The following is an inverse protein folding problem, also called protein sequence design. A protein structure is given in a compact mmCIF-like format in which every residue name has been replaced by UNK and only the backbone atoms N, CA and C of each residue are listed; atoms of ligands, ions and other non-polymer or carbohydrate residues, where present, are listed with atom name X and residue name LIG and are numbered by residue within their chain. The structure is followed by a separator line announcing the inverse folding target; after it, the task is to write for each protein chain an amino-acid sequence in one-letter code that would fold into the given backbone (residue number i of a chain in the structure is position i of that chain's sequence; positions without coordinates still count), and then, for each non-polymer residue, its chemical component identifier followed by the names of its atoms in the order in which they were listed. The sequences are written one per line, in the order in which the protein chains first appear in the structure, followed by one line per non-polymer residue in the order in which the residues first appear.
data_IF_350423573745
#
_entry.id   IF_350423573745
#
_cell.length_a   1.000
_cell.length_b   1.000
_cell.length_c   1.000
_cell.angle_alpha   90.00
_cell.angle_beta   90.00
_cell.angle_gamma   90.00
#
_symmetry.space_group_name_H-M   'P 1'
#
loop_
_entity.id
_entity.type
_entity.pdbx_description
1 polymer ?
#
# COMPACT_ATOMS: atom_id res chain seq x y z
N UNK A 1 3.29 12.80 34.84
CA UNK A 1 2.84 13.39 33.31
C UNK A 1 3.68 12.77 32.43
N UNK A 2 4.99 11.83 32.46
CA UNK A 2 5.26 10.89 31.62
C UNK A 2 5.08 9.71 31.87
N UNK A 3 4.08 8.95 32.74
CA UNK A 3 3.51 7.58 32.50
C UNK A 3 2.81 7.45 31.27
N UNK A 4 2.17 8.58 30.80
CA UNK A 4 0.52 8.11 29.67
C UNK A 4 2.05 8.34 28.42
N UNK A 5 3.43 7.87 28.21
CA UNK A 5 3.73 8.12 26.73
C UNK A 5 4.47 6.96 26.26
N UNK A 6 4.25 5.92 27.19
CA UNK A 6 4.29 4.33 26.31
C UNK A 6 3.76 3.70 27.17
N UNK A 7 3.23 2.27 26.56
CA UNK A 7 2.98 1.26 28.27
C UNK A 7 4.66 0.76 28.74
N UNK A 8 5.38 1.40 29.01
CA UNK A 8 6.70 0.34 29.15
C UNK A 8 6.68 -0.10 30.72
N UNK A 9 6.04 0.00 31.35
CA UNK A 9 5.34 -0.61 32.77
C UNK A 9 5.07 -1.95 32.79
N UNK A 10 4.97 -2.59 31.68
CA UNK A 10 4.46 -3.73 31.42
C UNK A 10 5.42 -5.07 30.72
N UNK A 11 6.55 -4.61 31.13
CA UNK A 11 7.79 -5.67 30.77
C UNK A 11 7.36 -6.40 32.01
N UNK A 12 6.69 -6.07 33.18
CA UNK A 12 6.62 -6.87 34.01
C UNK A 12 5.12 -8.15 34.13
N UNK A 13 4.66 -7.60 32.83
CA UNK A 13 3.42 -8.82 32.53
C UNK A 13 3.88 -10.03 31.84
N UNK A 14 4.47 -9.42 31.13
CA UNK A 14 5.82 -10.93 30.00
C UNK A 14 5.90 -11.89 30.91
N UNK A 15 6.03 -11.73 32.30
CA UNK A 15 6.76 -12.84 33.01
C UNK A 15 5.15 -13.10 34.16
N UNK A 16 3.89 -12.64 34.32
CA UNK A 16 3.05 -12.52 34.37
C UNK A 16 2.34 -13.82 33.77
N UNK A 17 2.20 -13.47 32.32
CA UNK A 17 1.70 -14.57 31.26
C UNK A 17 1.75 -16.23 31.68
N UNK A 18 2.85 -16.84 32.71
CA UNK A 18 3.37 -17.57 32.90
C UNK A 18 2.04 -19.07 33.46
N UNK A 19 0.76 -18.69 33.41
CA UNK A 19 0.17 -19.48 34.16
C UNK A 19 -1.55 -19.85 33.15
N UNK A 20 -1.69 -19.94 32.02
CA UNK A 20 -2.50 -20.43 31.01
C UNK A 20 -2.00 -20.89 29.92
N UNK A 21 -2.54 -21.82 29.72
CA UNK A 21 -2.29 -22.70 28.12
C UNK A 21 -2.22 -21.83 26.62
N UNK A 22 -1.83 -20.71 26.40
CA UNK A 22 -1.82 -19.97 25.83
C UNK A 22 -0.23 -19.97 25.08
N UNK A 23 -0.80 -19.77 23.59
CA UNK A 23 0.17 -20.25 22.35
C UNK A 23 1.19 -19.21 22.58
N UNK A 24 2.91 -19.31 21.64
CA UNK A 24 3.72 -18.63 22.22
C UNK A 24 2.83 -17.29 20.72
N UNK A 25 2.15 -17.62 19.79
CA UNK A 25 1.61 -16.69 19.07
C UNK A 25 0.97 -15.94 19.37
N UNK A 26 0.07 -15.73 20.45
CA UNK A 26 -1.23 -15.59 21.53
C UNK A 26 -0.47 -14.50 22.21
N UNK A 27 0.58 -14.94 22.68
CA UNK A 27 1.85 -14.17 23.27
C UNK A 27 2.45 -13.22 22.98
N UNK A 28 2.60 -13.18 21.88
CA UNK A 28 3.58 -12.29 20.91
C UNK A 28 2.15 -11.15 20.46
N UNK A 29 0.91 -12.05 19.75
CA UNK A 29 -0.13 -10.66 19.85
C UNK A 29 -0.69 -9.93 20.88
N UNK A 30 -0.72 -10.54 22.18
CA UNK A 30 -1.14 -9.52 23.62
C UNK A 30 -0.17 -8.82 23.33
N UNK A 31 1.47 -8.98 23.54
CA UNK A 31 2.20 -7.87 24.20
C UNK A 31 2.45 -6.57 22.83
N UNK A 32 2.42 -7.56 21.48
CA UNK A 32 1.77 -6.18 20.39
C UNK A 32 1.16 -5.04 20.24
N UNK A 33 -0.16 -6.24 20.33
CA UNK A 33 -1.60 -5.20 20.39
C UNK A 33 -1.73 -3.83 21.55
N UNK A 34 -1.40 -4.00 22.67
CA UNK A 34 -1.63 -2.59 23.30
C UNK A 34 -0.31 -1.26 22.53
N UNK A 35 0.40 -1.76 21.84
CA UNK A 35 1.31 -0.70 20.79
C UNK A 35 0.81 -0.76 20.21
N UNK A 36 0.27 -1.34 19.11
CA UNK A 36 -0.59 -1.12 17.69
C UNK A 36 -2.17 -0.02 17.89
N UNK A 37 -2.71 -0.50 19.36
CA UNK A 37 -3.77 -0.43 19.47
C UNK A 37 -3.47 1.73 19.79
N UNK A 38 -2.73 1.81 20.27
CA UNK A 38 -1.96 3.17 20.71
C UNK A 38 -2.07 3.99 19.74
N UNK A 39 -0.86 3.51 18.48
CA UNK A 39 -0.61 4.29 17.37
C UNK A 39 -1.84 4.09 16.34
N UNK A 40 -2.79 2.69 16.32
CA UNK A 40 -3.99 3.49 15.46
C UNK A 40 -4.97 4.61 16.12
N UNK A 41 -4.84 4.52 17.44
CA UNK A 41 -5.70 5.76 18.09
C UNK A 41 -5.36 6.51 18.08
N UNK A 42 -4.01 7.13 17.98
CA UNK A 42 -3.18 8.70 17.44
C UNK A 42 -3.07 8.65 16.02
N UNK A 43 -3.14 7.48 15.15
CA UNK A 43 -2.84 8.11 13.67
C UNK A 43 -4.43 8.15 12.82
N UNK A 44 -5.01 7.42 13.54
CA UNK A 44 -6.65 7.43 13.14
C UNK A 44 -7.76 8.43 14.12
N UNK A 45 -7.29 9.19 14.53
CA UNK A 45 -7.92 10.15 15.63
C UNK A 45 -8.89 10.98 14.54
N UNK A 46 -9.91 10.80 15.51
CA UNK A 46 -11.45 11.06 14.17
C UNK A 46 -11.57 12.34 15.00
N UNK A 47 -12.90 12.92 13.67
CA UNK A 47 -13.38 14.25 13.87
C UNK A 47 -14.78 13.91 13.65
N UNK A 48 -15.98 13.92 14.47
CA UNK A 48 -17.14 13.83 14.42
C UNK A 48 -18.01 14.98 12.81
N UNK A 49 -18.07 14.81 11.76
CA UNK A 49 -18.72 15.09 10.63
C UNK A 49 -19.88 14.56 10.36
N UNK A 50 -20.70 15.31 10.46
CA UNK A 50 -22.55 14.38 10.19
C UNK A 50 -23.06 13.42 10.40
N UNK A 51 -22.89 13.54 11.59
CA UNK A 51 -22.72 12.43 12.71
C UNK A 51 -21.82 11.16 12.45
N UNK A 52 -21.02 11.14 11.66
CA UNK A 52 -19.91 9.75 11.45
C UNK A 52 -18.63 10.60 12.06
N UNK A 53 -17.77 9.87 12.32
CA UNK A 53 -16.54 9.72 12.75
C UNK A 53 -15.49 9.58 11.88
N UNK A 54 -14.41 10.44 11.31
CA UNK A 54 -14.21 10.83 10.12
C UNK A 54 -12.63 10.68 10.36
N UNK A 55 -11.44 9.66 10.18
CA UNK A 55 -10.22 9.73 10.51
C UNK A 55 -9.38 10.91 10.08
N UNK A 56 -9.03 12.15 10.28
CA UNK A 56 -8.37 13.30 10.11
C UNK A 56 -7.26 12.65 8.64
N UNK A 57 -6.52 11.94 8.82
CA UNK A 57 -5.86 10.68 7.90
C UNK A 57 -6.70 10.62 6.79
N UNK A 58 -7.24 10.02 6.65
CA UNK A 58 -8.43 10.22 5.38
C UNK A 58 -8.60 11.06 4.41
N UNK A 59 -9.14 12.37 5.55
CA UNK A 59 -9.28 13.94 4.73
C UNK A 59 -8.41 14.50 4.31
N UNK A 60 -7.13 14.38 4.89
CA UNK A 60 -5.64 14.52 4.43
C UNK A 60 -5.35 14.22 2.83
N UNK A 61 -5.69 12.56 3.15
CA UNK A 61 -5.28 11.93 1.74
C UNK A 61 -6.34 12.25 0.59
N UNK A 62 -7.55 12.30 1.03
CA UNK A 62 -8.56 12.86 -0.32
C UNK A 62 -8.42 13.89 -0.71
N UNK A 63 -8.02 14.61 0.04
CA UNK A 63 -7.30 16.37 -0.57
C UNK A 63 -6.48 16.58 -1.04
N UNK A 64 -5.25 15.56 -0.43
CA UNK A 64 -4.14 15.35 -1.55
C UNK A 64 -4.41 14.57 -2.90
N UNK A 65 -5.18 13.91 -2.73
CA UNK A 65 -5.41 12.68 -3.69
C UNK A 65 -6.04 13.88 -5.00
N UNK A 66 -7.14 14.58 -4.33
CA UNK A 66 -8.43 15.68 -5.67
C UNK A 66 -7.02 16.39 -5.97
N UNK A 67 -6.13 17.32 -4.64
CA UNK A 67 -5.44 18.35 -5.55
C UNK A 67 -4.65 17.81 -6.79
N UNK A 68 -3.92 16.47 -6.52
CA UNK A 68 -3.04 15.94 -7.28
C UNK A 68 -3.70 15.77 -8.52
N UNK A 69 -4.54 14.65 -9.11
CA UNK A 69 -5.49 14.34 -9.84
C UNK A 69 -5.65 15.95 -10.85
N UNK A 70 -6.25 17.05 -10.04
CA UNK A 70 -6.78 18.74 -10.56
C UNK A 70 -5.09 19.12 -11.54
N UNK A 71 -4.64 18.83 -10.64
CA UNK A 71 -3.06 19.68 -10.82
C UNK A 71 -1.95 18.80 -12.22
N UNK A 72 -2.26 17.40 -12.12
CA UNK A 72 -2.05 17.18 -13.24
C UNK A 72 -3.00 16.64 -14.26
N UNK A 73 -4.10 17.29 -14.33
CA UNK A 73 -4.60 17.28 -15.44
C UNK A 73 -5.53 15.89 -15.64
N UNK A 74 -5.86 14.97 -15.21
CA UNK A 74 -6.40 13.59 -14.65
C UNK A 74 -5.66 12.99 -15.75
N UNK A 75 -4.49 13.10 -15.58
CA UNK A 75 -3.06 12.18 -15.54
C UNK A 75 -3.63 10.60 -15.68
N UNK A 76 -4.66 10.16 -14.20
CA UNK A 76 -4.52 8.73 -13.89
C UNK A 76 -5.43 7.94 -15.52
N UNK A 77 -6.39 9.16 -15.99
CA UNK A 77 -7.05 8.65 -16.91
C UNK A 77 -5.98 8.64 -18.66
N UNK A 78 -5.48 10.03 -18.43
CA UNK A 78 -4.78 10.68 -19.62
C UNK A 78 -3.46 9.48 -19.92
N UNK A 79 -2.92 9.02 -19.26
CA UNK A 79 -1.89 8.50 -19.23
C UNK A 79 -1.48 6.78 -18.85
N UNK A 80 -3.21 6.42 -18.74
CA UNK A 80 -3.19 5.02 -18.79
C UNK A 80 -2.23 3.84 -19.73
N UNK A 81 -2.53 4.20 -21.23
CA UNK A 81 -1.87 4.09 -22.16
C UNK A 81 -0.45 3.75 -21.98
N UNK A 82 0.05 4.82 -21.19
CA UNK A 82 1.58 4.93 -21.37
C UNK A 82 1.93 3.87 -20.51
N UNK A 83 1.08 3.98 -19.02
CA UNK A 83 1.50 2.72 -17.80
C UNK A 83 1.30 1.46 -18.50
N UNK A 84 0.31 1.44 -19.05
CA UNK A 84 0.54 0.10 -19.64
C UNK A 84 1.33 -0.79 -20.82
N UNK A 85 2.23 0.16 -21.83
CA UNK A 85 3.23 0.19 -22.70
C UNK A 85 4.23 -0.21 -21.14
N UNK A 86 4.69 0.81 -20.77
CA UNK A 86 6.06 0.31 -19.37
C UNK A 86 5.64 -0.66 -18.78
N UNK A 87 4.54 -1.34 -18.52
CA UNK A 87 3.82 -2.54 -17.56
C UNK A 87 4.74 -3.31 -18.65
N UNK A 88 4.03 -3.59 -19.73
CA UNK A 88 4.49 -4.40 -20.85
C UNK A 88 6.07 -4.64 -21.40
N UNK A 89 7.37 -3.70 -20.80
CA UNK A 89 8.45 -3.31 -20.98
C UNK A 89 8.68 -2.55 -22.10
N UNK A 90 7.79 -1.80 -22.61
CA UNK A 90 8.43 -0.91 -24.12
C UNK A 90 9.46 -0.28 -23.53
N UNK A 91 9.23 0.51 -22.03
CA UNK A 91 10.57 1.22 -21.79
C UNK A 91 11.50 1.03 -20.98
N UNK A 92 11.49 -0.16 -20.88
CA UNK A 92 12.84 -1.59 -20.26
C UNK A 92 14.68 -0.97 -20.86
N UNK A 93 14.23 -0.85 -21.71
CA UNK A 93 15.55 0.03 -22.72
C UNK A 93 16.31 1.27 -22.40
N UNK A 94 15.38 1.74 -22.22
CA UNK A 94 15.40 3.45 -21.29
C UNK A 94 16.02 3.04 -19.82
N UNK A 95 16.11 2.04 -19.07
CA UNK A 95 16.66 1.45 -17.86
C UNK A 95 17.66 0.60 -18.35
N UNK A 96 18.80 1.42 -18.03
CA UNK A 96 20.07 0.70 -18.37
C UNK A 96 21.28 -0.21 -16.65
N UNK A 97 21.22 -0.90 -16.52
CA UNK A 97 22.32 -1.92 -15.92
C UNK A 97 22.92 -1.29 -15.12
N UNK A 98 23.75 -0.23 -15.61
CA UNK A 98 25.04 -0.02 -15.29
C UNK A 98 25.33 1.55 -15.54
N UNK A 99 25.97 2.42 -14.52
CA UNK A 99 26.44 3.65 -14.15
C UNK A 99 27.12 3.73 -15.69
N UNK A 100 26.69 3.88 -17.13
CA UNK A 100 27.55 4.91 -18.03
C UNK A 100 27.56 5.46 -17.74
N UNK A 101 28.70 6.20 -17.04
CA UNK A 101 29.66 7.41 -17.04
C UNK A 101 29.45 7.70 -18.73
N UNK A 102 28.32 8.65 -19.30
CA UNK A 102 28.63 9.34 -20.16
C UNK A 102 29.73 10.21 -20.53
N UNK A 103 30.99 9.52 -21.29
CA UNK A 103 31.90 10.40 -21.70
C UNK A 103 31.71 11.91 -22.65
N UNK A 104 31.12 12.58 -22.54
CA UNK A 104 32.20 13.82 -23.06
C UNK A 104 30.80 14.14 -24.05
N UNK A 105 30.56 15.49 -23.69
CA UNK A 105 29.78 16.61 -24.68
C UNK A 105 30.49 16.27 -26.28
N UNK A 106 29.03 16.28 -27.23
CA UNK A 106 29.86 15.67 -28.80
C UNK A 106 30.01 17.14 -29.59
N UNK A 107 30.09 18.29 -28.77
CA UNK A 107 30.17 19.47 -29.68
C UNK A 107 29.84 20.65 -28.62
N UNK A 108 30.87 21.75 -27.87
CA UNK A 108 29.96 22.63 -27.76
C UNK A 108 30.64 23.49 -28.30
N UNK A 109 29.34 23.59 -28.96
CA UNK A 109 29.61 25.45 -30.10
C UNK A 109 29.20 25.07 -30.80
N UNK A 110 28.98 23.76 -31.51
CA UNK A 110 28.19 23.57 -32.57
C UNK A 110 26.80 24.09 -33.32
N UNK A 111 26.35 24.31 -34.62
CA UNK A 111 25.41 24.94 -35.00
C UNK A 111 24.43 23.49 -35.53
N UNK A 112 24.50 22.14 -34.77
CA UNK A 112 23.63 20.86 -34.99
C UNK A 112 22.83 20.97 -34.10
N UNK A 113 21.37 20.73 -34.55
CA UNK A 113 20.37 20.40 -33.55
C UNK A 113 21.15 19.55 -31.89
N UNK A 114 20.78 19.94 -30.97
CA UNK A 114 21.05 18.94 -29.93
C UNK A 114 20.21 17.76 -29.77
N UNK A 115 20.75 16.61 -30.24
CA UNK A 115 19.89 15.60 -29.53
C UNK A 115 19.59 15.23 -27.98
N UNK A 116 18.16 14.85 -27.42
CA UNK A 116 18.45 14.72 -25.98
C UNK A 116 19.15 13.46 -25.72
N UNK A 117 20.25 14.13 -24.89
CA UNK A 117 21.46 12.62 -24.57
C UNK A 117 19.79 12.12 -23.69
N UNK A 118 19.67 10.42 -24.01
CA UNK A 118 19.07 9.41 -23.47
C UNK A 118 19.94 9.22 -22.33
N UNK A 119 20.16 9.84 -21.32
CA UNK A 119 19.95 9.43 -19.89
C UNK A 119 19.77 8.41 -19.00
N UNK A 120 20.49 7.42 -19.34
CA UNK A 120 20.38 6.44 -19.02
C UNK A 120 19.70 5.92 -17.88
N UNK A 121 18.56 5.61 -17.08
CA UNK A 121 17.95 5.64 -16.16
C UNK A 121 18.44 4.16 -15.27
N UNK A 122 19.38 4.30 -14.15
CA UNK A 122 19.99 3.25 -13.58
C UNK A 122 18.81 2.46 -12.86
N UNK A 123 18.82 1.56 -12.94
CA UNK A 123 17.66 0.55 -12.21
C UNK A 123 17.83 -1.01 -11.84
N UNK A 124 16.93 -1.66 -10.71
CA UNK A 124 17.64 -2.82 -9.90
C UNK A 124 16.23 -4.11 -10.99
N UNK A 125 15.60 -3.43 -11.37
CA UNK A 125 14.31 -4.40 -11.97
C UNK A 125 13.99 -3.55 -12.65
N UNK A 126 13.11 -4.61 -13.98
CA UNK A 126 12.10 -4.09 -14.83
C UNK A 126 10.95 -3.75 -14.71
N UNK A 127 10.52 -2.68 -15.12
CA UNK A 127 9.15 -2.11 -14.96
C UNK A 127 8.09 -2.98 -14.45
N UNK A 128 8.10 -4.16 -15.33
CA UNK A 128 6.57 -5.21 -14.58
C UNK A 128 7.21 -5.78 -13.49
N UNK A 129 8.27 -5.89 -13.08
CA UNK A 129 8.94 -6.30 -11.65
C UNK A 129 8.86 -5.60 -10.78
N UNK A 130 8.93 -4.57 -10.68
CA UNK A 130 8.73 -3.01 -10.51
C UNK A 130 7.36 -3.47 -9.56
N UNK A 131 6.36 -3.00 -11.17
CA UNK A 131 5.00 -2.97 -10.84
C UNK A 131 4.44 -4.33 -9.61
N UNK A 132 4.75 -5.60 -10.11
CA UNK A 132 4.34 -6.95 -9.58
C UNK A 132 4.77 -6.44 -7.95
N UNK A 133 5.68 -6.45 -7.79
CA UNK A 133 6.54 -6.46 -6.22
C UNK A 133 5.64 -5.39 -5.61
N UNK A 134 5.37 -4.03 -5.99
CA UNK A 134 4.23 -3.16 -5.67
C UNK A 134 3.03 -3.62 -5.10
N UNK A 135 2.45 -4.55 -6.29
CA UNK A 135 0.97 -4.99 -6.33
C UNK A 135 1.33 -5.91 -5.18
N UNK A 136 1.91 -6.68 -5.33
CA UNK A 136 2.42 -8.05 -4.33
C UNK A 136 2.22 -7.04 -2.47
N UNK A 137 2.95 -6.23 -2.79
CA UNK A 137 2.42 -5.59 -1.35
C UNK A 137 0.92 -4.94 -0.92
N UNK A 138 0.48 -3.91 -2.32
CA UNK A 138 -1.07 -3.72 -1.94
C UNK A 138 -2.21 -4.67 -2.08
N UNK A 139 -1.72 -6.15 -2.60
CA UNK A 139 -3.26 -7.08 -2.87
C UNK A 139 -2.66 -7.98 -2.02
N UNK A 140 -3.73 -8.43 -1.04
CA UNK A 140 -3.19 -8.94 0.31
C UNK A 140 -4.86 -9.34 0.72
N UNK A 141 -4.73 -10.39 1.59
CA UNK A 141 -6.24 -10.59 2.25
C UNK A 141 -6.66 -9.82 3.20
N UNK A 142 -6.14 -8.44 3.74
CA UNK A 142 -6.42 -7.45 3.94
C UNK A 142 -7.40 -6.31 3.33
N UNK A 143 -7.37 -6.87 1.61
CA UNK A 143 -8.19 -5.83 0.81
C UNK A 143 -9.58 -6.74 0.52
N UNK A 144 -8.98 -8.23 0.15
CA UNK A 144 -10.85 -9.30 0.09
C UNK A 144 -11.53 -8.95 1.67
N UNK A 145 -10.98 -8.79 2.98
CA UNK A 145 -11.87 -8.82 3.99
C UNK A 145 -11.71 -7.17 4.32
N UNK A 146 -11.06 -6.23 3.78
CA UNK A 146 -11.62 -4.95 4.13
C UNK A 146 -12.94 -4.39 3.23
N UNK A 147 -13.19 -4.62 1.92
CA UNK A 147 -14.13 -4.36 1.15
C UNK A 147 -15.26 -5.61 1.61
N UNK A 148 -15.26 -6.48 2.68
CA UNK A 148 -16.56 -7.15 3.01
C UNK A 148 -16.86 -6.45 3.89
N UNK A 149 -16.19 -6.22 5.00
CA UNK A 149 -16.52 -4.97 6.04
C UNK A 149 -17.13 -4.16 5.60
N UNK A 150 -16.21 -3.05 4.95
CA UNK A 150 -16.81 -1.80 4.22
C UNK A 150 -17.80 -2.17 3.72
N UNK A 151 -18.57 -3.16 2.97
CA UNK A 151 -20.22 -3.69 2.53
C UNK A 151 -20.78 -3.95 3.27
N UNK A 152 -20.50 -4.62 4.98
CA UNK A 152 -21.16 -4.70 5.71
C UNK A 152 -21.74 -3.82 6.64
N UNK A 153 -20.61 -2.64 6.76
CA UNK A 153 -20.73 -1.32 7.31
C UNK A 153 -21.14 -0.07 6.90
N UNK A 154 -21.13 0.09 5.44
CA UNK A 154 -21.28 1.27 4.89
C UNK A 154 -22.59 0.74 3.91
N UNK A 155 -23.03 -0.55 3.29
CA UNK A 155 -23.88 -1.12 2.79
C UNK A 155 -22.89 -1.33 1.64
N UNK A 156 -23.53 -1.78 0.59
CA UNK A 156 -23.32 -2.19 -1.21
C UNK A 156 -22.53 -1.20 -1.50
N UNK A 157 -23.69 0.47 -1.20
CA UNK A 157 -23.38 1.68 -1.78
C UNK A 157 -21.22 2.19 -1.41
N UNK A 158 -20.57 1.51 -0.43
CA UNK A 158 -19.81 1.94 -0.15
C UNK A 158 -18.81 1.25 -1.45
N UNK A 159 -19.10 0.54 -2.09
CA UNK A 159 -18.36 0.08 -2.96
C UNK A 159 -17.84 0.65 -4.40
N UNK A 160 -19.13 1.89 -4.37
CA UNK A 160 -18.88 3.17 -5.34
C UNK A 160 -17.58 4.17 -5.27
N UNK A 161 -17.77 4.30 -3.57
CA UNK A 161 -17.03 5.10 -3.33
C UNK A 161 -15.27 4.79 -3.39
N UNK A 162 -15.05 3.59 -2.66
CA UNK A 162 -13.91 2.95 -3.02
C UNK A 162 -13.42 2.95 -4.24
N UNK A 163 -14.18 2.81 -5.14
CA UNK A 163 -13.73 3.01 -6.60
C UNK A 163 -13.10 4.40 -6.43
N UNK A 164 -13.70 5.39 -6.35
CA UNK A 164 -13.54 6.67 -6.97
C UNK A 164 -12.29 7.09 -6.22
N UNK A 165 -12.32 7.19 -4.61
CA UNK A 165 -11.18 6.67 -3.66
C UNK A 165 -10.19 6.30 -4.55
N UNK A 166 -9.96 4.80 -4.92
CA UNK A 166 -8.96 4.10 -5.80
C UNK A 166 -8.41 5.33 -7.26
N UNK A 167 -9.41 5.81 -7.89
CA UNK A 167 -8.94 6.33 -8.82
C UNK A 167 -8.40 7.85 -8.42
N UNK A 168 -8.78 8.42 -7.40
CA UNK A 168 -7.93 9.40 -6.80
C UNK A 168 -6.48 9.29 -6.58
N UNK A 169 -6.69 7.97 -6.02
CA UNK A 169 -5.15 7.49 -4.85
C UNK A 169 -3.89 7.09 -6.49
N UNK A 170 -4.99 7.43 -7.94
CA UNK A 170 -3.62 6.72 -8.38
C UNK A 170 -2.85 8.14 -8.95
N UNK A 171 -3.43 8.91 -9.00
CA UNK A 171 -2.93 10.58 -9.31
C UNK A 171 -1.68 11.04 -8.32
N UNK A 172 -1.60 10.84 -6.52
CA UNK A 172 -1.01 10.90 -5.18
C UNK A 172 -0.29 9.47 -5.72
N UNK A 173 0.02 8.65 -6.02
CA UNK A 173 0.60 7.08 -6.31
C UNK A 173 1.79 7.59 -7.41
N UNK A 174 1.48 8.11 -8.61
CA UNK A 174 1.85 8.18 -9.36
C UNK A 174 2.86 9.73 -9.59
N UNK A 175 2.73 10.71 -8.44
CA UNK A 175 3.18 11.98 -8.06
C UNK A 175 4.20 11.30 -6.64
N UNK A 176 3.87 10.11 -5.82
CA UNK A 176 5.09 9.64 -5.44
C UNK A 176 5.72 9.41 -5.79
N UNK A 177 5.78 8.17 -6.63
CA UNK A 177 6.22 7.37 -7.65
C UNK A 177 7.84 8.20 -8.32
N UNK A 178 7.09 9.27 -8.99
CA UNK A 178 7.55 10.30 -10.07
C UNK A 178 8.87 10.86 -8.88
N UNK A 179 8.58 11.12 -8.08
CA UNK A 179 9.17 12.12 -6.75
C UNK A 179 10.76 10.83 -6.43
N UNK A 180 10.16 10.22 -6.45
CA UNK A 180 10.72 8.61 -5.79
C UNK A 180 11.86 8.19 -6.92
N UNK A 181 11.40 8.44 -7.93
CA UNK A 181 12.56 7.99 -9.02
C UNK A 181 13.84 9.71 -9.40
N UNK A 182 12.87 10.96 -9.35
CA UNK A 182 13.57 12.10 -9.34
C UNK A 182 14.58 12.18 -8.51
N UNK A 183 14.13 11.90 -7.25
CA UNK A 183 15.34 12.05 -6.29
C UNK A 183 16.16 10.49 -5.38
N UNK A 184 16.25 9.65 -6.21
CA UNK A 184 16.80 8.77 -5.99
C UNK A 184 18.04 8.71 -5.79
N UNK A 185 19.26 7.80 -5.18
CA UNK A 185 20.80 7.59 -5.41
C UNK A 185 21.06 6.60 -5.27
N UNK A 186 21.77 6.54 -6.24
CA UNK A 186 22.83 5.15 -6.49
C UNK A 186 24.24 4.94 -5.18
N UNK A 187 24.52 4.24 -4.79
CA UNK A 187 25.25 3.90 -4.20
C UNK A 187 26.66 3.49 -5.29
N UNK A 188 27.79 3.07 -5.06
CA UNK A 188 29.16 2.91 -5.88
C UNK A 188 28.69 1.39 -6.31
N UNK A 189 28.06 0.64 -5.40
CA UNK A 189 27.70 -0.54 -5.66
C UNK A 189 26.28 -1.12 -6.86
N UNK A 190 26.16 0.40 -7.54
CA UNK A 190 24.78 0.43 -8.22
C UNK A 190 23.30 0.42 -7.65
N UNK A 191 23.50 0.31 -6.24
CA UNK A 191 22.24 -0.02 -5.45
C UNK A 191 21.41 1.39 -5.52
N UNK A 192 19.68 1.10 -5.61
CA UNK A 192 19.20 2.53 -5.89
C UNK A 192 18.31 2.53 -4.72
N UNK A 193 18.36 3.84 -4.08
CA UNK A 193 17.57 4.20 -2.83
C UNK A 193 16.62 5.48 -3.43
N UNK A 194 15.42 4.75 -3.49
CA UNK A 194 14.80 5.85 -3.49
C UNK A 194 13.18 5.92 -2.43
N UNK A 195 12.66 6.99 -2.41
CA UNK A 195 11.16 7.28 -2.02
C UNK A 195 11.20 8.67 -1.28
N UNK A 196 9.80 8.23 -0.26
CA UNK A 196 9.78 9.53 0.44
C UNK A 196 11.01 10.22 1.08
N UNK A 197 11.74 9.03 2.16
CA UNK A 197 12.72 9.97 2.63
C UNK A 197 13.33 10.43 2.34
N UNK A 198 13.77 9.88 0.80
CA UNK A 198 15.11 11.36 -0.29
C UNK A 198 14.39 12.39 -0.50
N UNK A 199 13.05 12.34 -1.10
CA UNK A 199 12.97 13.23 -1.48
C UNK A 199 12.18 14.08 -0.70
N UNK A 200 11.92 14.06 0.36
CA UNK A 200 11.25 14.60 1.69
C UNK A 200 12.74 15.55 1.79
N UNK A 201 13.63 14.69 2.16
CA UNK A 201 14.73 16.11 2.48
C UNK A 201 15.69 16.35 1.26
N UNK A 202 15.85 15.73 0.20
CA UNK A 202 16.61 16.93 -1.12
C UNK A 202 15.50 17.78 -1.46
N UNK A 203 14.17 17.18 -1.95
CA UNK A 203 13.08 17.89 -2.46
C UNK A 203 12.87 19.36 -1.66
N UNK A 204 12.70 19.28 -0.62
CA UNK A 204 12.77 20.18 0.36
C UNK A 204 13.99 21.57 0.65
N UNK A 205 15.25 20.49 0.78
CA UNK A 205 16.36 21.66 0.58
C UNK A 205 16.47 22.50 -0.67
N UNK A 206 16.21 22.21 -1.59
CA UNK A 206 15.87 23.10 -2.68
C UNK A 206 15.25 23.98 -2.67
N UNK A 207 13.96 23.38 -2.03
CA UNK A 207 12.78 24.69 -1.63
C UNK A 207 12.91 25.47 -0.35
N UNK A 208 14.59 25.40 0.03
CA UNK A 208 14.56 26.34 1.35
C UNK A 208 14.01 25.50 2.80
N UNK A 209 13.68 24.56 2.69
CA UNK A 209 12.83 24.10 3.98
C UNK A 209 13.87 23.01 3.91
N UNK A 210 15.26 22.91 3.86
CA UNK A 210 15.98 22.11 4.62
C UNK A 210 16.05 21.02 6.07
N UNK A 211 15.87 21.89 6.85
CA UNK A 211 15.76 21.52 8.23
C UNK A 211 14.35 20.44 8.69
N UNK A 212 13.67 21.41 7.51
CA UNK A 212 11.95 20.33 8.37
C UNK A 212 12.20 19.37 6.88
N UNK A 213 12.55 19.41 5.99
CA UNK A 213 12.64 18.07 4.83
C UNK A 213 13.29 16.97 5.94
N UNK A 214 14.56 16.97 6.40
CA UNK A 214 14.99 16.42 7.49
C UNK A 214 14.82 15.43 8.36
N UNK A 215 13.28 16.29 8.92
CA UNK A 215 12.33 15.88 10.00
C UNK A 215 11.80 15.05 9.69
N UNK A 216 10.84 15.50 8.68
CA UNK A 216 10.01 14.62 7.87
C UNK A 216 10.34 13.42 6.89
N UNK A 217 11.30 13.15 6.77
CA UNK A 217 12.22 12.32 6.41
C UNK A 217 12.76 11.08 7.27
N UNK A 218 13.28 11.76 8.45
CA UNK A 218 13.54 10.84 9.47
C UNK A 218 12.38 10.32 10.24
N UNK A 219 10.94 10.97 10.72
CA UNK A 219 9.69 10.69 10.99
C UNK A 219 9.01 10.04 10.02
N UNK A 220 8.95 10.19 8.71
CA UNK A 220 8.78 8.80 7.31
C UNK A 220 9.59 7.34 7.58
N UNK A 221 10.80 7.68 7.77
CA UNK A 221 11.12 6.14 7.88
C UNK A 221 11.17 5.27 8.93
N UNK A 222 11.07 5.98 10.35
CA UNK A 222 10.28 5.91 11.29
C UNK A 222 8.51 4.82 11.10
N UNK A 223 7.90 5.51 11.17
CA UNK A 223 6.45 5.43 10.60
C UNK A 223 6.62 4.29 9.70
N UNK A 224 6.76 4.50 8.59
CA UNK A 224 7.31 3.19 7.62
C UNK A 224 7.99 1.93 8.26
N UNK A 225 8.94 2.18 9.13
CA UNK A 225 9.48 0.88 9.86
C UNK A 225 8.50 0.20 10.42
N UNK A 226 7.91 0.80 11.42
CA UNK A 226 6.80 0.36 12.36
C UNK A 226 5.61 -0.29 11.68
N UNK A 227 4.80 0.68 10.58
CA UNK A 227 3.74 0.62 9.57
C UNK A 227 4.21 -1.03 9.11
N UNK A 228 5.90 -1.00 8.72
CA UNK A 228 5.71 -2.45 7.59
C UNK A 228 5.35 -3.93 8.67
N UNK A 229 5.83 -3.65 10.18
CA UNK A 229 5.61 -4.97 11.23
C UNK A 229 4.49 -5.31 11.46
N UNK A 230 3.84 -3.91 11.44
CA UNK A 230 2.21 -3.81 12.09
C UNK A 230 1.07 -4.71 10.89
N UNK A 231 1.11 -3.64 9.73
CA UNK A 231 -0.11 -3.52 8.99
C UNK A 231 0.71 -4.59 7.41
N UNK A 232 1.98 -4.96 7.32
CA UNK A 232 2.88 -5.50 6.26
C UNK A 232 2.75 -7.17 6.87
N UNK A 233 3.33 -7.09 7.79
CA UNK A 233 3.72 -8.29 8.19
C UNK A 233 2.81 -9.13 9.37
N UNK A 234 2.88 -8.66 10.33
CA UNK A 234 2.06 -9.20 11.03
C UNK A 234 0.53 -9.56 10.89
N UNK A 235 -0.41 -8.39 10.51
CA UNK A 235 -1.34 -8.49 10.03
C UNK A 235 -1.93 -9.35 8.83
N UNK A 236 -1.05 -9.42 8.12
CA UNK A 236 -1.11 -10.56 7.36
C UNK A 236 -0.67 -12.10 7.45
N UNK A 237 0.03 -12.48 7.58
CA UNK A 237 0.57 -13.34 8.72
C UNK A 237 0.03 -13.96 9.60
N UNK A 238 -0.85 -13.31 10.49
CA UNK A 238 -1.81 -14.12 11.74
C UNK A 238 -3.73 -14.06 10.24
N UNK A 239 -3.53 -13.17 9.59
CA UNK A 239 -4.81 -13.85 8.59
C UNK A 239 -4.82 -14.96 7.79
N UNK A 240 -3.64 -14.96 7.41
CA UNK A 240 -3.12 -16.39 6.85
C UNK A 240 -3.59 -17.47 7.50
N UNK A 241 -2.97 -17.29 8.42
CA UNK A 241 -3.05 -17.94 9.69
C UNK A 241 -4.41 -18.30 10.05
N UNK A 242 -5.41 -17.69 9.79
CA UNK A 242 -6.44 -18.02 10.18
C UNK A 242 -7.62 -18.05 9.24
N UNK A 243 -7.39 -17.99 8.11
CA UNK A 243 -8.07 -18.69 7.14
C UNK A 243 -7.21 -19.76 6.56
N UNK A 244 -6.58 -20.64 6.73
CA UNK A 244 -5.57 -21.71 7.06
C UNK A 244 -6.43 -22.68 7.92
N UNK A 245 -6.51 -22.08 9.43
CA UNK A 245 -6.75 -23.10 10.34
C UNK A 245 -8.17 -23.28 10.07
N UNK A 246 -9.31 -22.09 9.51
CA UNK A 246 -10.42 -22.29 8.81
C UNK A 246 -10.71 -23.42 8.28
N UNK A 247 -9.84 -23.90 7.06
CA UNK A 247 -10.09 -24.00 5.83
C UNK A 247 -9.87 -25.90 6.28
N UNK A 248 -8.70 -26.15 7.02
CA UNK A 248 -8.27 -27.47 7.54
C UNK A 248 -9.06 -27.89 8.71
N UNK A 249 -10.25 -27.04 9.54
CA UNK A 249 -10.79 -27.43 10.74
C UNK A 249 -9.93 -27.80 11.74
N UNK A 250 -8.39 -26.70 11.90
CA UNK A 250 -7.58 -27.18 12.85
C UNK A 250 -7.71 -25.90 14.34
N UNK A 251 -8.06 -26.35 15.57
CA UNK A 251 -8.42 -25.88 16.12
C UNK A 251 -7.15 -25.72 17.04
N UNK A 252 -6.11 -26.27 16.74
CA UNK A 252 -5.03 -26.45 18.15
C UNK A 252 -4.01 -25.17 17.91
N UNK A 253 -3.54 -24.02 19.42
CA UNK A 253 -2.93 -23.44 18.75
C UNK A 253 -1.48 -23.85 18.67
N UNK A 254 -0.76 -24.72 18.21
CA UNK A 254 0.36 -24.89 17.73
C UNK A 254 0.61 -24.79 16.33
N UNK A 255 -0.80 -25.38 15.77
CA UNK A 255 -1.24 -24.96 13.87
C UNK A 255 -0.61 -23.58 13.66
N UNK A 256 -0.84 -22.07 14.48
CA UNK A 256 -0.82 -21.16 14.12
C UNK A 256 0.74 -20.99 14.17
N UNK A 257 1.28 -21.40 15.32
CA UNK A 257 3.09 -21.13 15.50
C UNK A 257 3.54 -22.23 14.31
N UNK A 258 3.64 -23.40 14.05
CA UNK A 258 3.66 -23.86 12.40
C UNK A 258 3.62 -23.45 11.60
N UNK A 259 2.78 -23.08 10.93
CA UNK A 259 2.24 -21.77 9.89
C UNK A 259 3.25 -21.01 9.81
N UNK A 260 3.30 -20.13 10.81
CA UNK A 260 4.23 -18.72 10.82
C UNK A 260 5.68 -19.22 10.69
N UNK A 261 6.46 -20.37 11.41
CA UNK A 261 7.84 -20.78 10.94
C UNK A 261 7.75 -21.03 9.77
N UNK A 262 6.93 -22.62 9.03
CA UNK A 262 6.86 -22.09 7.44
C UNK A 262 6.87 -21.11 6.86
N UNK A 263 5.86 -20.09 6.85
CA UNK A 263 5.71 -19.14 6.13
C UNK A 263 7.06 -18.34 6.24
N UNK A 264 7.29 -17.83 7.28
CA UNK A 264 8.65 -17.37 8.06
C UNK A 264 9.71 -17.48 6.90
N UNK A 265 10.00 -19.40 7.17
CA UNK A 265 10.94 -19.96 6.26
C UNK A 265 11.06 -19.52 4.44
N UNK A 266 9.69 -19.74 4.13
CA UNK A 266 9.53 -19.25 2.51
C UNK A 266 9.49 -17.53 2.46
N UNK A 267 9.43 -16.40 3.40
CA UNK A 267 9.31 -15.54 3.38
C UNK A 267 11.12 -15.31 2.93
N UNK A 268 12.02 -15.81 4.32
CA UNK A 268 13.48 -15.73 4.07
C UNK A 268 14.19 -16.26 2.98
N UNK A 269 13.62 -17.58 2.13
CA UNK A 269 14.32 -17.68 0.76
C UNK A 269 13.87 -16.73 -0.23
N UNK A 270 13.03 -16.16 0.22
CA UNK A 270 12.43 -14.46 -1.14
C UNK A 270 13.55 -13.60 -0.82
N UNK A 271 13.12 -12.84 0.67
CA UNK A 271 13.92 -12.34 1.18
C UNK A 271 15.59 -11.61 1.23
N UNK A 272 15.85 -12.89 1.61
CA UNK A 272 17.96 -12.88 1.68
C UNK A 272 18.43 -12.63 -0.06
N UNK A 273 17.32 -13.13 -0.79
CA UNK A 273 17.92 -12.41 -2.59
C UNK A 273 17.97 -10.69 -2.73
N UNK A 274 17.33 -10.09 -1.89
CA UNK A 274 17.12 -8.66 -2.05
C UNK A 274 16.23 -8.64 -2.70
N UNK A 275 16.06 -7.11 -3.37
CA UNK A 275 14.83 -7.06 -4.55
C UNK A 275 14.84 -7.67 -5.85
N UNK A 276 15.88 -8.11 -6.47
CA UNK A 276 16.13 -8.75 -7.32
C UNK A 276 15.71 -10.22 -7.65
N UNK A 277 15.50 -10.65 -6.53
CA UNK A 277 15.11 -12.48 -6.07
C UNK A 277 13.49 -12.05 -5.66
N UNK A 278 12.85 -10.70 -5.14
CA UNK A 278 11.44 -10.45 -5.09
C UNK A 278 10.78 -10.15 -6.33
N UNK A 279 11.28 -9.94 -7.15
CA UNK A 279 11.33 -8.95 -8.47
C UNK A 279 10.72 -10.38 -9.12
N UNK A 280 11.64 -11.55 -9.24
CA UNK A 280 11.92 -12.38 -9.79
C UNK A 280 10.24 -13.66 -9.36
N UNK A 281 10.18 -13.28 -8.22
CA UNK A 281 8.93 -14.49 -7.56
C UNK A 281 8.02 -13.53 -7.71
N UNK A 282 7.94 -12.13 -6.81
CA UNK A 282 6.41 -11.85 -7.50
C UNK A 282 5.92 -11.57 -9.00
N UNK A 283 6.68 -11.06 -9.59
CA UNK A 283 6.60 -11.37 -11.60
C UNK A 283 5.64 -12.62 -11.79
N UNK A 284 5.50 -13.75 -11.12
CA UNK A 284 5.04 -15.05 -11.26
C UNK A 284 4.33 -15.03 -10.44
N UNK A 285 4.34 -15.04 -9.20
CA UNK A 285 3.19 -15.64 -8.15
C UNK A 285 1.82 -14.46 -8.52
N UNK A 286 2.37 -12.74 -8.50
CA UNK A 286 1.35 -11.90 -8.71
C UNK A 286 0.24 -12.07 -9.53
N UNK A 287 0.90 -12.21 -11.17
CA UNK A 287 -0.33 -12.69 -11.94
C UNK A 287 -0.59 -14.29 -11.89
N UNK A 288 -0.54 -15.09 -11.10
CA UNK A 288 -1.14 -16.55 -11.21
C UNK A 288 -2.21 -16.21 -10.03
N UNK A 289 -1.99 -15.35 -8.83
CA UNK A 289 -3.37 -14.99 -7.64
C UNK A 289 -4.40 -14.75 -8.25
N UNK A 290 -3.87 -13.42 -9.23
CA UNK A 290 -4.90 -12.00 -9.36
C UNK A 290 -5.55 -13.44 -10.74
N UNK A 291 -5.36 -14.07 -11.34
CA UNK A 291 -5.63 -15.37 -12.64
C UNK A 291 -6.80 -15.85 -11.66
N UNK A 292 -6.35 -16.59 -11.05
CA UNK A 292 -7.19 -17.35 -9.83
C UNK A 292 -8.51 -16.79 -9.17
N UNK A 293 -8.52 -15.40 -8.36
CA UNK A 293 -8.98 -14.33 -7.90
C UNK A 293 -10.27 -14.35 -8.93
N UNK A 294 -9.53 -13.74 -10.34
CA UNK A 294 -10.78 -12.83 -10.75
C UNK A 294 -11.36 -13.88 -11.54
N UNK A 295 -10.76 -15.32 -12.07
CA UNK A 295 -11.16 -16.23 -12.82
C UNK A 295 -12.72 -17.48 -11.75
N UNK A 296 -12.29 -16.67 -10.35
CA UNK A 296 -13.36 -17.61 -9.61
C UNK A 296 -14.32 -16.26 -9.59
N UNK A 297 -14.27 -15.67 -9.37
CA UNK A 297 -15.41 -14.35 -9.36
C UNK A 297 -15.92 -14.21 -10.59
N UNK A 298 -15.17 -14.18 -11.75
CA UNK A 298 -16.19 -14.37 -12.62
C UNK A 298 -17.02 -15.80 -13.13
N UNK A 299 -16.08 -16.59 -12.78
CA UNK A 299 -17.15 -18.16 -12.36
C UNK A 299 -18.60 -18.07 -11.54
N UNK A 300 -18.30 -17.24 -10.55
CA UNK A 300 -19.46 -16.84 -9.38
C UNK A 300 -20.54 -15.88 -10.02
N UNK A 301 -19.96 -14.61 -11.05
CA UNK A 301 -20.78 -13.78 -12.16
C UNK A 301 -21.46 -14.16 -13.12
N UNK A 302 -20.82 -15.48 -13.77
CA UNK A 302 -21.54 -16.46 -14.68
C UNK A 302 -22.46 -17.13 -14.25
N UNK A 303 -22.30 -18.11 -13.23
CA UNK A 303 -23.29 -18.55 -12.47
C UNK A 303 -24.38 -17.85 -11.46
N UNK A 304 -24.29 -16.37 -11.44
CA UNK A 304 -25.62 -15.72 -10.99
C UNK A 304 -25.62 -14.60 -11.68
N UNK A 305 -25.64 -14.33 -12.72
CA UNK A 305 -26.05 -13.70 -14.17
C UNK A 305 -27.33 -13.06 -13.46
N UNK A 306 -28.46 -13.54 -13.57
CA UNK A 306 -29.92 -12.44 -13.50
C UNK A 306 -29.73 -11.88 -12.04
N UNK A 307 -28.59 -12.19 -10.99
CA UNK A 307 -28.73 -11.11 -9.87
C UNK A 307 -27.73 -10.24 -10.00
N UNK A 308 -27.17 -9.89 -11.28
CA UNK A 308 -25.64 -8.84 -11.37
C UNK A 308 -26.96 -7.32 -11.30
N UNK A 309 -27.76 -7.30 -12.17
CA UNK A 309 -28.67 -6.29 -12.68
C UNK A 309 -29.03 -5.54 -11.37
N UNK A 310 -29.36 -6.39 -10.43
CA UNK A 310 -30.33 -6.11 -8.79
C UNK A 310 -29.15 -5.95 -8.17
N UNK A 311 -27.99 -6.30 -7.91
CA UNK A 311 -26.62 -5.78 -7.42
C UNK A 311 -25.89 -4.86 -7.83
N UNK A 312 -25.81 -4.13 -9.08
CA UNK A 312 -25.79 -3.36 -9.13
C UNK A 312 -26.69 -2.09 -9.20
N UNK A 313 -28.24 -2.33 -9.06
CA UNK A 313 -29.04 -1.42 -8.50
C UNK A 313 -28.85 -1.20 -7.16
N UNK A 314 -28.26 -2.12 -6.30
CA UNK A 314 -28.19 -1.72 -4.64
C UNK A 314 -26.90 -1.23 -4.71
N UNK A 315 -25.97 -1.21 -5.40
CA UNK A 315 -24.54 -0.31 -5.24
C UNK A 315 -24.84 0.51 -5.84
N UNK A 316 -25.94 1.40 -6.29
CA UNK A 316 -25.66 2.66 -6.92
C UNK A 316 -26.81 3.50 -5.76
N UNK A 317 -27.84 2.93 -5.57
CA UNK A 317 -29.03 2.99 -4.45
C UNK A 317 -28.30 3.38 -3.35
N UNK A 318 -27.58 2.42 -2.98
CA UNK A 318 -27.12 2.59 -1.26
C UNK A 318 -25.87 3.89 -1.39
N UNK A 319 -25.58 4.06 -3.12
CA UNK A 319 -24.39 5.04 -3.10
C UNK A 319 -24.71 6.16 -2.54
N UNK A 320 -25.97 6.46 -3.21
CA UNK A 320 -26.85 7.73 -3.66
C UNK A 320 -27.65 7.77 -2.95
N UNK A 321 -28.15 6.93 -1.59
CA UNK A 321 -29.20 7.40 -1.39
C UNK A 321 -29.93 8.76 -0.50
N UNK A 322 -30.89 9.15 -1.64
CA UNK A 322 -31.20 10.75 -1.57
C UNK A 322 -32.49 10.69 -0.22
N UNK A 323 -32.97 9.88 -0.26
CA UNK A 323 -34.04 8.91 1.40
C UNK A 323 -33.06 9.43 2.44
N UNK A 324 -32.20 9.30 2.89
CA UNK A 324 -31.34 9.63 3.92
C UNK A 324 -30.58 10.92 4.18
N UNK A 325 -30.83 11.63 3.14
CA UNK A 325 -30.51 13.14 2.57
C UNK A 325 -28.64 13.10 2.55
N UNK A 326 -28.51 14.28 2.81
CA UNK A 326 -26.87 14.49 2.55
C UNK A 326 -26.26 13.53 3.72
N UNK A 327 -26.69 13.42 4.84
CA UNK A 327 -26.05 12.27 5.85
C UNK A 327 -25.98 11.19 5.36
N UNK A 328 -27.07 10.57 4.56
CA UNK A 328 -27.01 9.44 4.64
C UNK A 328 -25.24 9.03 3.20
N UNK A 329 -25.66 9.78 2.18
CA UNK A 329 -24.15 9.87 1.38
C UNK A 329 -22.90 10.08 1.67
N UNK A 330 -23.06 11.32 2.52
CA UNK A 330 -21.28 11.35 3.50
C UNK A 330 -20.62 10.13 4.23
N UNK A 331 -21.94 9.55 5.07
CA UNK A 331 -21.51 8.75 5.61
C UNK A 331 -20.98 6.96 5.07
N UNK A 332 -21.54 6.68 3.86
CA UNK A 332 -21.37 5.67 3.08
C UNK A 332 -19.75 6.12 2.55
N UNK A 333 -19.67 7.27 2.06
CA UNK A 333 -18.42 7.83 1.84
C UNK A 333 -17.32 7.40 2.34
N UNK A 334 -17.65 7.58 3.42
CA UNK A 334 -16.60 7.87 4.42
C UNK A 334 -15.97 6.56 4.45
N UNK A 335 -17.03 5.99 4.61
CA UNK A 335 -16.47 4.46 5.05
C UNK A 335 -15.54 3.73 3.94
N UNK A 336 -16.35 4.07 2.50
CA UNK A 336 -15.41 3.81 1.56
C UNK A 336 -14.51 4.66 0.89
N UNK A 337 -14.04 5.91 1.38
CA UNK A 337 -12.68 6.34 1.57
C UNK A 337 -11.35 5.59 2.11
N UNK A 338 -11.99 5.49 3.35
CA UNK A 338 -11.72 5.05 4.17
C UNK A 338 -10.80 3.43 4.08
N UNK A 339 -11.36 2.90 3.65
CA UNK A 339 -11.11 1.24 3.41
C UNK A 339 -10.38 1.23 2.41
N UNK A 340 -10.73 2.22 0.70
CA UNK A 340 -10.08 2.28 0.16
C UNK A 340 -8.66 2.82 0.07
N UNK A 341 -8.39 3.77 0.99
CA UNK A 341 -6.70 4.26 1.57
C UNK A 341 -6.29 3.42 2.53
N UNK A 342 -6.72 2.34 3.15
CA UNK A 342 -6.03 0.91 3.65
C UNK A 342 -5.86 -0.32 2.33
N UNK A 343 -6.43 -0.03 1.10
CA UNK A 343 -6.16 -0.87 0.34
C UNK A 343 -5.09 -0.85 -0.90
N UNK A 344 -5.09 0.84 -1.12
CA UNK A 344 -4.72 0.94 -2.39
C UNK A 344 -3.19 2.10 -2.08
#
# INVERSE_FOLDING_TARGET
MLSTLLPLNRINDFLRITNEGVGIDDRIEQWFAPISEWVTARVFTSIGIVGYDVPIVVIVLVLGALYFTLYNNFANFRLIGVAIRAARGKYDDVDHHSVDVVVGDPTPGGDVRETPIKEGVVGEVTHFQALTAALSATVGLGNIAGVAVAIALGGPGATVWMILAGFLGMSSKMVEATLGVKYRKVDENGKVYGGPMYYLSDGLKHKRFGFIGKFLAAFFAFMVIGGSFGGGNMFQANQAASQFKLLFGLESHRVGFLFGLFVAFLVAVVIIGGIQRIGRVTEKVVPFMAIIYLGASLVILFLNLPAIPQAVGLIWEGAFNFKAGLGGIIGVMIVGFQRAAFSN
#
